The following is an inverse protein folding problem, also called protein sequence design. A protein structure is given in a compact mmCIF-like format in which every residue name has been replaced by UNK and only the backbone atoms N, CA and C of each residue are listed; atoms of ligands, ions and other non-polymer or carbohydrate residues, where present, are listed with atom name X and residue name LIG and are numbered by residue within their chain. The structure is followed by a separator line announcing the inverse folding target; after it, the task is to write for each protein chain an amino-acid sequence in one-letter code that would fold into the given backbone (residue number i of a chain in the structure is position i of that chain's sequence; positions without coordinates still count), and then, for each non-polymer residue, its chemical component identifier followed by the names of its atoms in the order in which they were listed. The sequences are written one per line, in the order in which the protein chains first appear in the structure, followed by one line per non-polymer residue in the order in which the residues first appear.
data_IF_986717635330
#
_entry.id   IF_986717635330
#
_cell.length_a   1.000
_cell.length_b   1.000
_cell.length_c   1.000
_cell.angle_alpha   90.00
_cell.angle_beta   90.00
_cell.angle_gamma   90.00
#
_symmetry.space_group_name_H-M   'P 1'
#
loop_
_entity.id
_entity.type
_entity.pdbx_description
1 polymer ?
2 polymer ?
3 non-polymer ?
4 water ?
#
loop_
_entity_poly.entity_id
_entity_poly.type
_entity_poly.pdbx_seq_one_letter_code
_entity_poly.pdbx_strand_id
2 'polyribonucleotide' 'AG' ?
#
# COMPACT_ATOMS: atom_id res chain seq x y z
N UNK A 1 -6.74 15.74 14.76
CA UNK A 1 -7.71 15.27 15.73
C UNK A 1 -7.11 14.19 16.61
N UNK A 2 -7.13 12.94 16.13
CA UNK A 2 -6.45 11.82 16.78
C UNK A 2 -4.98 11.75 16.39
N UNK A 3 -4.34 12.90 16.16
CA UNK A 3 -2.93 12.97 15.80
C UNK A 3 -2.08 12.30 16.88
N UNK A 4 -1.25 11.34 16.48
CA UNK A 4 -0.44 10.63 17.47
C UNK A 4 0.81 10.05 16.81
N UNK A 5 1.93 10.11 17.53
CA UNK A 5 3.15 9.49 17.02
C UNK A 5 3.11 7.96 17.09
N UNK A 6 2.00 7.39 17.58
CA UNK A 6 1.81 5.94 17.57
C UNK A 6 0.97 5.45 16.40
N UNK A 7 0.35 6.36 15.64
CA UNK A 7 -0.48 5.98 14.51
C UNK A 7 0.36 5.32 13.41
N UNK A 8 -0.29 4.49 12.61
CA UNK A 8 0.37 3.72 11.57
C UNK A 8 -0.07 4.18 10.18
N UNK A 9 0.91 4.34 9.29
CA UNK A 9 0.65 4.71 7.90
C UNK A 9 0.70 3.45 7.05
N UNK A 10 -0.44 3.13 6.43
CA UNK A 10 -0.59 2.02 5.50
C UNK A 10 -0.58 2.54 4.07
N UNK A 11 0.16 1.87 3.20
CA UNK A 11 0.26 2.32 1.81
C UNK A 11 0.29 1.13 0.88
N UNK A 12 -0.37 1.28 -0.27
CA UNK A 12 -0.32 0.29 -1.34
C UNK A 12 -0.14 1.03 -2.66
N UNK A 13 0.75 0.52 -3.49
CA UNK A 13 1.00 1.06 -4.83
C UNK A 13 0.62 0.02 -5.88
N UNK A 14 0.18 0.50 -7.04
CA UNK A 14 0.16 -0.30 -8.26
C UNK A 14 1.20 0.27 -9.20
N UNK A 15 1.83 -0.63 -9.98
CA UNK A 15 2.95 -0.28 -10.83
C UNK A 15 2.79 -0.91 -12.20
N UNK A 16 3.57 -0.43 -13.16
CA UNK A 16 3.59 -1.07 -14.48
C UNK A 16 4.45 -2.33 -14.51
N UNK A 17 5.07 -2.71 -13.40
CA UNK A 17 5.85 -3.93 -13.34
C UNK A 17 6.60 -4.00 -12.03
N UNK A 18 7.47 -5.02 -11.94
CA UNK A 18 8.14 -5.36 -10.69
C UNK A 18 9.50 -4.68 -10.50
N UNK A 19 9.97 -3.89 -11.47
CA UNK A 19 11.34 -3.37 -11.45
C UNK A 19 11.31 -1.85 -11.28
N UNK A 20 11.72 -1.30 -10.13
CA UNK A 20 11.64 0.16 -9.93
C UNK A 20 12.46 0.96 -10.93
N UNK A 21 13.53 0.39 -11.49
CA UNK A 21 14.37 1.13 -12.43
C UNK A 21 13.75 1.22 -13.81
N UNK A 22 12.82 0.33 -14.14
CA UNK A 22 12.18 0.26 -15.43
C UNK A 22 10.73 0.73 -15.40
N UNK A 23 10.04 0.49 -14.30
CA UNK A 23 8.60 0.63 -14.24
C UNK A 23 8.22 1.85 -13.43
N UNK A 24 6.92 2.13 -13.40
CA UNK A 24 6.39 3.38 -12.86
C UNK A 24 5.23 3.09 -11.93
N UNK A 25 4.99 4.03 -11.03
CA UNK A 25 3.83 3.98 -10.15
C UNK A 25 2.62 4.50 -10.92
N UNK A 26 1.54 3.72 -10.93
CA UNK A 26 0.29 4.14 -11.57
C UNK A 26 -0.85 4.31 -10.59
N UNK A 27 -0.73 3.82 -9.36
CA UNK A 27 -1.76 4.12 -8.37
C UNK A 27 -1.15 4.14 -6.99
N UNK A 28 -1.72 4.96 -6.11
CA UNK A 28 -1.29 5.04 -4.72
C UNK A 28 -2.53 5.23 -3.84
N UNK A 29 -2.54 4.60 -2.68
CA UNK A 29 -3.58 4.82 -1.68
C UNK A 29 -2.93 4.71 -0.31
N UNK A 30 -3.39 5.54 0.63
CA UNK A 30 -2.92 5.51 2.00
C UNK A 30 -4.08 5.44 2.96
N UNK A 31 -3.83 4.81 4.11
CA UNK A 31 -4.78 4.78 5.23
C UNK A 31 -3.98 4.99 6.50
N UNK A 32 -4.56 5.72 7.45
CA UNK A 32 -3.98 5.85 8.78
C UNK A 32 -4.85 5.10 9.76
N UNK A 33 -4.23 4.20 10.54
CA UNK A 33 -4.89 3.59 11.68
C UNK A 33 -4.25 4.09 12.96
N UNK A 34 -4.99 3.92 14.06
CA UNK A 34 -4.34 4.10 15.34
C UNK A 34 -3.50 2.86 15.64
N UNK A 35 -2.83 2.88 16.79
CA UNK A 35 -1.94 1.79 17.15
C UNK A 35 -2.66 0.48 17.38
N UNK A 36 -3.99 0.52 17.57
CA UNK A 36 -4.80 -0.66 17.76
C UNK A 36 -5.48 -1.12 16.47
N UNK A 37 -5.12 -0.52 15.33
CA UNK A 37 -5.55 -0.86 13.97
C UNK A 37 -6.93 -0.34 13.63
N UNK A 38 -7.52 0.53 14.46
CA UNK A 38 -8.77 1.18 14.06
C UNK A 38 -8.49 2.18 12.96
N UNK A 39 -9.27 2.13 11.89
CA UNK A 39 -9.05 3.03 10.76
C UNK A 39 -9.55 4.42 11.14
N UNK A 40 -8.65 5.40 11.13
CA UNK A 40 -8.95 6.77 11.49
C UNK A 40 -9.34 7.61 10.29
N UNK A 41 -8.68 7.37 9.15
CA UNK A 41 -8.85 8.24 7.99
C UNK A 41 -8.28 7.53 6.78
N UNK A 42 -8.93 7.70 5.64
CA UNK A 42 -8.37 7.23 4.38
C UNK A 42 -7.83 8.41 3.62
N UNK A 43 -6.69 8.20 2.97
CA UNK A 43 -6.00 9.25 2.26
C UNK A 43 -6.39 9.31 0.80
N UNK A 44 -5.69 10.15 0.04
CA UNK A 44 -5.95 10.26 -1.39
C UNK A 44 -5.76 8.92 -2.10
N UNK A 45 -6.68 8.61 -3.01
CA UNK A 45 -6.59 7.43 -3.86
C UNK A 45 -6.35 7.96 -5.26
N UNK A 46 -5.11 7.85 -5.73
CA UNK A 46 -4.64 8.62 -6.88
C UNK A 46 -4.17 7.67 -7.98
N UNK A 47 -4.84 7.72 -9.12
CA UNK A 47 -4.29 7.16 -10.35
C UNK A 47 -3.34 8.17 -10.95
N UNK A 48 -2.10 7.77 -11.18
CA UNK A 48 -1.04 8.68 -11.61
C UNK A 48 -0.88 8.54 -13.11
N UNK A 49 -0.94 9.66 -13.82
CA UNK A 49 -0.85 9.60 -15.28
C UNK A 49 0.50 9.05 -15.72
N UNK A 50 0.47 8.18 -16.73
CA UNK A 50 1.68 7.72 -17.39
C UNK A 50 1.42 7.70 -18.89
N UNK A 51 2.43 8.02 -19.69
CA UNK A 51 2.26 7.99 -21.16
C UNK A 51 2.20 6.56 -21.67
N UNK A 52 1.71 6.42 -22.90
CA UNK A 52 1.58 5.09 -23.48
C UNK A 52 2.92 4.37 -23.54
N UNK A 53 4.02 5.10 -23.76
CA UNK A 53 5.32 4.44 -23.81
C UNK A 53 5.64 3.73 -22.50
N UNK A 54 5.14 4.23 -21.38
CA UNK A 54 5.36 3.55 -20.10
C UNK A 54 4.34 2.45 -19.87
N UNK A 55 3.07 2.69 -20.24
CA UNK A 55 2.10 1.60 -20.14
C UNK A 55 2.49 0.45 -21.05
N UNK A 56 3.24 0.73 -22.12
CA UNK A 56 3.64 -0.30 -23.08
C UNK A 56 4.73 -1.22 -22.55
N UNK A 57 5.28 -0.92 -21.36
CA UNK A 57 6.20 -1.85 -20.72
C UNK A 57 5.48 -2.95 -19.95
N UNK A 58 4.17 -2.85 -19.81
CA UNK A 58 3.44 -3.81 -18.99
C UNK A 58 3.40 -5.16 -19.68
N UNK A 59 3.64 -6.22 -18.90
CA UNK A 59 3.55 -7.58 -19.42
C UNK A 59 2.08 -8.00 -19.44
N UNK A 60 1.83 -9.27 -19.76
CA UNK A 60 0.44 -9.72 -19.86
C UNK A 60 -0.25 -9.64 -18.50
N UNK A 61 0.41 -10.08 -17.44
CA UNK A 61 -0.23 -10.03 -16.13
C UNK A 61 -0.64 -8.60 -15.77
N UNK A 62 0.28 -7.66 -15.94
CA UNK A 62 -0.01 -6.27 -15.57
C UNK A 62 -1.07 -5.68 -16.49
N UNK A 63 -0.94 -5.91 -17.80
CA UNK A 63 -1.91 -5.35 -18.73
C UNK A 63 -3.31 -5.85 -18.43
N UNK A 64 -3.48 -7.17 -18.27
CA UNK A 64 -4.81 -7.70 -18.05
C UNK A 64 -5.36 -7.29 -16.69
N UNK A 65 -4.50 -7.32 -15.66
CA UNK A 65 -4.95 -6.95 -14.31
C UNK A 65 -5.42 -5.50 -14.27
N UNK A 66 -4.59 -4.59 -14.74
CA UNK A 66 -4.90 -3.17 -14.60
C UNK A 66 -5.90 -2.69 -15.63
N UNK A 67 -6.06 -3.40 -16.74
CA UNK A 67 -7.15 -3.06 -17.66
C UNK A 67 -8.49 -3.49 -17.08
N UNK A 68 -8.56 -4.73 -16.58
CA UNK A 68 -9.83 -5.24 -16.09
C UNK A 68 -10.35 -4.49 -14.87
N UNK A 69 -9.46 -3.98 -14.03
CA UNK A 69 -9.86 -3.24 -12.85
C UNK A 69 -10.35 -1.83 -13.16
N UNK A 70 -10.16 -1.36 -14.38
CA UNK A 70 -10.43 0.02 -14.72
C UNK A 70 -9.27 0.97 -14.45
N UNK A 71 -8.17 0.49 -13.89
CA UNK A 71 -7.07 1.39 -13.54
C UNK A 71 -6.43 2.01 -14.78
N UNK A 72 -6.25 1.23 -15.85
CA UNK A 72 -5.59 1.77 -17.03
C UNK A 72 -6.38 2.95 -17.58
N UNK A 73 -7.71 2.83 -17.66
CA UNK A 73 -8.51 3.95 -18.13
C UNK A 73 -8.34 5.16 -17.21
N UNK A 74 -8.29 4.93 -15.90
CA UNK A 74 -8.10 6.03 -14.96
C UNK A 74 -6.73 6.67 -15.12
N UNK A 75 -5.70 5.85 -15.38
CA UNK A 75 -4.36 6.39 -15.59
C UNK A 75 -4.32 7.26 -16.86
N UNK A 76 -4.92 6.77 -17.94
CA UNK A 76 -4.92 7.53 -19.19
C UNK A 76 -5.65 8.86 -19.04
N UNK A 77 -6.72 8.89 -18.24
CA UNK A 77 -7.49 10.10 -18.05
C UNK A 77 -6.94 10.99 -16.95
N UNK A 78 -5.97 10.51 -16.17
CA UNK A 78 -5.55 11.26 -14.99
C UNK A 78 -4.73 12.47 -15.39
N UNK A 79 -4.87 13.54 -14.61
CA UNK A 79 -4.07 14.75 -14.77
C UNK A 79 -3.10 14.95 -13.61
N UNK A 80 -2.80 13.89 -12.87
CA UNK A 80 -1.99 13.97 -11.66
C UNK A 80 -0.66 13.28 -11.90
N UNK A 81 0.44 14.03 -11.71
CA UNK A 81 1.80 13.53 -11.80
C UNK A 81 2.27 12.95 -10.46
N UNK A 82 3.42 12.28 -10.49
CA UNK A 82 3.98 11.77 -9.23
C UNK A 82 4.17 12.88 -8.21
N UNK A 83 4.72 14.03 -8.64
CA UNK A 83 4.99 15.11 -7.70
C UNK A 83 3.70 15.61 -7.06
N UNK A 84 2.64 15.77 -7.86
CA UNK A 84 1.37 16.21 -7.32
C UNK A 84 0.77 15.16 -6.39
N UNK A 85 0.96 13.87 -6.71
CA UNK A 85 0.47 12.80 -5.83
C UNK A 85 1.22 12.80 -4.50
N UNK A 86 2.53 13.04 -4.53
CA UNK A 86 3.29 13.19 -3.29
C UNK A 86 2.74 14.34 -2.47
N UNK A 87 2.51 15.49 -3.11
CA UNK A 87 2.01 16.67 -2.40
C UNK A 87 0.67 16.38 -1.72
N UNK A 88 -0.26 15.77 -2.45
CA UNK A 88 -1.56 15.43 -1.87
C UNK A 88 -1.40 14.48 -0.70
N UNK A 89 -0.54 13.47 -0.86
CA UNK A 89 -0.41 12.45 0.19
C UNK A 89 0.24 13.03 1.44
N UNK A 90 1.29 13.83 1.28
CA UNK A 90 1.91 14.47 2.44
C UNK A 90 0.95 15.41 3.15
N UNK A 91 0.15 16.18 2.40
CA UNK A 91 -0.79 17.09 3.04
C UNK A 91 -1.80 16.32 3.88
N UNK A 92 -2.17 15.12 3.43
CA UNK A 92 -3.04 14.26 4.22
C UNK A 92 -2.32 13.73 5.44
N UNK A 93 -1.14 13.12 5.26
CA UNK A 93 -0.47 12.44 6.36
C UNK A 93 -0.12 13.39 7.49
N UNK A 94 0.25 14.64 7.17
CA UNK A 94 0.65 15.59 8.19
C UNK A 94 -0.47 15.91 9.18
N UNK A 95 -1.72 15.64 8.81
CA UNK A 95 -2.84 15.86 9.72
C UNK A 95 -3.04 14.73 10.72
N UNK A 96 -2.34 13.60 10.56
CA UNK A 96 -2.67 12.41 11.34
C UNK A 96 -1.46 11.79 12.04
N UNK A 97 -0.27 11.91 11.45
CA UNK A 97 0.93 11.24 11.96
C UNK A 97 2.11 12.18 11.77
N UNK A 98 2.96 12.36 12.78
CA UNK A 98 4.17 13.17 12.60
C UNK A 98 5.18 12.49 11.69
N UNK A 99 6.01 13.31 11.07
CA UNK A 99 7.05 12.84 10.17
C UNK A 99 8.04 11.92 10.89
N UNK A 100 8.40 10.83 10.22
CA UNK A 100 9.47 9.97 10.68
C UNK A 100 9.11 8.99 11.78
N UNK A 101 7.83 8.86 12.13
CA UNK A 101 7.43 8.06 13.28
C UNK A 101 6.83 6.71 12.90
N UNK A 102 6.04 6.64 11.82
CA UNK A 102 5.40 5.37 11.54
C UNK A 102 6.27 4.50 10.63
N UNK A 103 6.45 3.22 10.96
CA UNK A 103 6.96 2.29 9.94
C UNK A 103 6.05 2.28 8.72
N UNK A 104 6.58 1.79 7.61
CA UNK A 104 5.74 1.59 6.43
C UNK A 104 4.96 0.29 6.61
N UNK A 105 3.64 0.34 6.40
CA UNK A 105 2.75 -0.79 6.74
C UNK A 105 2.03 -1.31 5.51
N UNK A 106 2.01 -2.63 5.35
CA UNK A 106 1.29 -3.26 4.26
C UNK A 106 1.70 -4.71 4.12
N UNK A 107 1.51 -5.26 2.91
CA UNK A 107 1.90 -6.64 2.59
C UNK A 107 3.08 -6.61 1.64
N UNK A 108 4.17 -7.29 2.01
CA UNK A 108 5.43 -7.26 1.23
C UNK A 108 5.80 -5.83 0.88
N UNK A 109 5.66 -4.98 1.90
CA UNK A 109 5.75 -3.53 1.78
C UNK A 109 7.15 -3.06 1.41
N UNK A 110 8.16 -3.93 1.56
CA UNK A 110 9.47 -3.61 1.03
C UNK A 110 9.46 -3.31 -0.46
N UNK A 111 8.59 -3.97 -1.22
CA UNK A 111 8.52 -3.69 -2.65
C UNK A 111 7.99 -2.28 -2.90
N UNK A 112 6.90 -1.90 -2.24
CA UNK A 112 6.41 -0.53 -2.38
C UNK A 112 7.49 0.47 -1.99
N UNK A 113 8.24 0.18 -0.93
CA UNK A 113 9.25 1.13 -0.47
C UNK A 113 10.33 1.33 -1.53
N UNK A 114 10.71 0.27 -2.25
CA UNK A 114 11.67 0.41 -3.35
C UNK A 114 11.17 1.42 -4.38
N UNK A 115 9.88 1.34 -4.73
CA UNK A 115 9.33 2.29 -5.68
C UNK A 115 9.28 3.69 -5.08
N UNK A 116 9.03 3.81 -3.78
CA UNK A 116 9.04 5.13 -3.16
C UNK A 116 10.44 5.72 -3.15
N UNK A 117 11.46 4.93 -2.81
CA UNK A 117 12.84 5.43 -2.85
C UNK A 117 13.17 6.00 -4.22
N UNK A 118 12.76 5.29 -5.28
CA UNK A 118 13.17 5.65 -6.64
C UNK A 118 12.35 6.80 -7.19
N UNK A 119 11.04 6.78 -6.97
CA UNK A 119 10.12 7.68 -7.66
C UNK A 119 9.50 8.73 -6.76
N UNK A 120 9.48 8.51 -5.44
CA UNK A 120 8.83 9.44 -4.50
C UNK A 120 9.65 9.56 -3.23
N UNK A 121 10.94 9.92 -3.33
CA UNK A 121 11.77 9.92 -2.11
C UNK A 121 11.27 10.87 -1.03
N UNK A 122 10.62 11.97 -1.40
CA UNK A 122 10.09 12.88 -0.40
C UNK A 122 9.02 12.21 0.45
N UNK A 123 8.24 11.31 -0.16
CA UNK A 123 7.26 10.56 0.61
C UNK A 123 7.90 9.42 1.38
N UNK A 124 8.86 8.69 0.77
CA UNK A 124 9.59 7.65 1.52
C UNK A 124 10.13 8.20 2.82
N UNK A 125 10.67 9.43 2.78
CA UNK A 125 11.31 10.03 3.95
C UNK A 125 10.34 10.28 5.10
N UNK A 126 9.03 10.28 4.83
CA UNK A 126 8.05 10.53 5.89
C UNK A 126 7.94 9.36 6.86
N UNK A 127 8.37 8.16 6.44
CA UNK A 127 8.25 6.96 7.25
C UNK A 127 9.48 6.77 8.12
N UNK A 128 9.26 6.18 9.30
CA UNK A 128 10.35 5.59 10.06
C UNK A 128 11.01 4.51 9.21
N UNK A 129 12.28 4.18 9.53
CA UNK A 129 12.99 3.23 8.67
C UNK A 129 12.45 1.81 8.79
N UNK A 130 11.66 1.51 9.82
CA UNK A 130 11.20 0.14 9.98
C UNK A 130 10.01 -0.16 9.06
N UNK A 131 9.66 -1.45 9.05
CA UNK A 131 8.64 -2.02 8.17
C UNK A 131 7.68 -2.83 9.04
N UNK A 132 6.38 -2.62 8.86
CA UNK A 132 5.37 -3.52 9.41
C UNK A 132 4.77 -4.27 8.22
N UNK A 133 5.26 -5.50 8.02
CA UNK A 133 4.90 -6.33 6.89
C UNK A 133 3.96 -7.42 7.38
N UNK A 134 2.68 -7.31 7.02
CA UNK A 134 1.69 -8.29 7.44
C UNK A 134 2.04 -9.68 6.91
N UNK A 135 2.73 -9.75 5.77
CA UNK A 135 3.07 -11.06 5.21
C UNK A 135 4.16 -11.76 6.00
N UNK A 136 4.92 -11.03 6.82
CA UNK A 136 5.80 -11.71 7.78
C UNK A 136 4.98 -12.63 8.67
N UNK A 137 3.85 -12.12 9.16
CA UNK A 137 3.00 -12.93 10.05
C UNK A 137 2.33 -14.04 9.26
N UNK A 138 1.91 -13.75 8.04
CA UNK A 138 1.36 -14.79 7.16
C UNK A 138 2.32 -15.97 7.03
N UNK A 139 3.60 -15.67 6.76
CA UNK A 139 4.57 -16.73 6.50
C UNK A 139 4.90 -17.51 7.75
N UNK A 140 5.00 -16.82 8.89
CA UNK A 140 5.25 -17.54 10.15
C UNK A 140 4.06 -18.41 10.51
N UNK A 141 2.84 -17.90 10.32
CA UNK A 141 1.65 -18.69 10.60
C UNK A 141 1.57 -19.92 9.70
N UNK A 142 1.91 -19.77 8.41
CA UNK A 142 1.89 -20.94 7.54
C UNK A 142 2.81 -22.04 8.04
N UNK A 143 3.92 -21.67 8.68
CA UNK A 143 4.85 -22.68 9.17
C UNK A 143 4.46 -23.21 10.54
N UNK A 144 3.92 -22.36 11.41
CA UNK A 144 3.68 -22.77 12.79
C UNK A 144 2.30 -23.37 13.02
N UNK A 145 1.28 -22.90 12.31
CA UNK A 145 -0.05 -23.49 12.42
C UNK A 145 -0.85 -23.17 11.15
N UNK A 146 -0.56 -23.86 10.04
CA UNK A 146 -1.13 -23.44 8.75
C UNK A 146 -2.65 -23.53 8.67
N UNK A 147 -3.30 -24.37 9.48
CA UNK A 147 -4.75 -24.45 9.38
C UNK A 147 -5.43 -23.14 9.80
N UNK A 148 -4.72 -22.26 10.52
CA UNK A 148 -5.25 -20.94 10.84
C UNK A 148 -5.60 -20.17 9.58
N UNK A 149 -4.80 -20.32 8.52
CA UNK A 149 -4.95 -19.48 7.34
C UNK A 149 -6.21 -19.78 6.56
N UNK A 150 -6.82 -20.95 6.74
CA UNK A 150 -8.06 -21.23 6.03
C UNK A 150 -9.24 -20.45 6.57
N UNK A 151 -9.08 -19.71 7.66
CA UNK A 151 -10.17 -18.93 8.22
C UNK A 151 -10.22 -17.50 7.70
N UNK A 152 -9.32 -17.13 6.78
CA UNK A 152 -9.27 -15.78 6.24
C UNK A 152 -8.95 -15.86 4.74
N UNK A 153 -9.62 -15.03 3.95
CA UNK A 153 -9.38 -14.99 2.52
C UNK A 153 -9.39 -13.55 2.03
N UNK A 154 -8.80 -13.32 0.86
CA UNK A 154 -8.73 -11.99 0.26
C UNK A 154 -9.32 -12.01 -1.15
N UNK A 155 -9.83 -10.84 -1.55
CA UNK A 155 -10.35 -10.67 -2.91
C UNK A 155 -9.22 -10.38 -3.89
N UNK A 156 -8.28 -9.52 -3.52
CA UNK A 156 -7.12 -9.22 -4.35
C UNK A 156 -7.44 -8.55 -5.67
N UNK A 157 -8.06 -7.38 -5.61
CA UNK A 157 -8.52 -6.70 -6.81
C UNK A 157 -7.48 -5.84 -7.49
N UNK A 158 -6.38 -5.53 -6.80
CA UNK A 158 -5.36 -4.60 -7.28
C UNK A 158 -5.92 -3.21 -7.53
N UNK A 159 -6.98 -2.89 -6.81
CA UNK A 159 -7.37 -1.51 -6.55
C UNK A 159 -6.73 -1.12 -5.24
N UNK A 160 -5.83 -0.12 -5.27
CA UNK A 160 -4.89 0.08 -4.17
C UNK A 160 -5.60 0.27 -2.83
N UNK A 161 -6.68 1.04 -2.79
CA UNK A 161 -7.34 1.26 -1.51
C UNK A 161 -8.00 -0.02 -1.00
N UNK A 162 -8.63 -0.80 -1.89
CA UNK A 162 -9.26 -2.03 -1.43
C UNK A 162 -8.21 -3.03 -0.96
N UNK A 163 -7.05 -3.06 -1.62
CA UNK A 163 -6.03 -4.02 -1.19
C UNK A 163 -5.40 -3.62 0.15
N UNK A 164 -5.19 -2.32 0.39
CA UNK A 164 -4.63 -1.95 1.68
C UNK A 164 -5.65 -2.14 2.79
N UNK A 165 -6.95 -1.99 2.48
CA UNK A 165 -7.97 -2.35 3.45
C UNK A 165 -7.91 -3.84 3.78
N UNK A 166 -7.63 -4.68 2.78
CA UNK A 166 -7.47 -6.11 3.06
C UNK A 166 -6.22 -6.41 3.88
N UNK A 167 -5.15 -5.63 3.70
CA UNK A 167 -3.96 -5.80 4.52
C UNK A 167 -4.26 -5.54 5.99
N UNK A 168 -4.98 -4.46 6.27
CA UNK A 168 -5.39 -4.15 7.64
C UNK A 168 -6.28 -5.25 8.19
N UNK A 169 -7.25 -5.72 7.38
CA UNK A 169 -8.12 -6.80 7.82
C UNK A 169 -7.33 -8.07 8.13
N UNK A 170 -6.30 -8.36 7.33
CA UNK A 170 -5.47 -9.53 7.58
C UNK A 170 -4.77 -9.42 8.93
N UNK A 171 -4.20 -8.26 9.24
CA UNK A 171 -3.52 -8.10 10.52
C UNK A 171 -4.51 -8.14 11.68
N UNK A 172 -5.69 -7.55 11.51
CA UNK A 172 -6.73 -7.67 12.54
C UNK A 172 -7.06 -9.13 12.80
N UNK A 173 -7.16 -9.94 11.74
CA UNK A 173 -7.40 -11.36 11.91
C UNK A 173 -6.27 -12.03 12.68
N UNK A 174 -5.01 -11.70 12.36
CA UNK A 174 -3.89 -12.29 13.08
C UNK A 174 -3.88 -11.88 14.55
N UNK A 175 -4.30 -10.64 14.84
CA UNK A 175 -4.32 -10.18 16.22
C UNK A 175 -5.14 -11.12 17.08
N UNK A 176 -6.30 -11.55 16.59
CA UNK A 176 -7.13 -12.48 17.34
C UNK A 176 -6.71 -13.94 17.18
N UNK A 177 -6.19 -14.32 16.01
CA UNK A 177 -5.99 -15.74 15.73
C UNK A 177 -4.62 -16.26 16.12
N UNK A 178 -3.57 -15.43 16.10
CA UNK A 178 -2.24 -15.97 16.36
C UNK A 178 -1.47 -15.20 17.44
N UNK A 179 -1.94 -14.02 17.82
CA UNK A 179 -1.32 -13.26 18.89
C UNK A 179 -2.07 -13.49 20.21
N UNK A 180 -1.35 -13.27 21.32
CA UNK A 180 -1.97 -13.29 22.65
C UNK A 180 -1.79 -11.96 23.37
N UNK A 181 -1.49 -10.90 22.64
CA UNK A 181 -1.36 -9.56 23.20
C UNK A 181 -2.24 -8.61 22.41
#
# INVERSE_FOLDING_TARGET
MSFSDQNLIWIDLEMTGLDPEMHKIIEMATIVTDSELNILAEGPVIAIHQPESELAKMDEWCTTTHTASGLVARVRQSQVSEEEAIDQTLAFLKQWVPEGKSPICGNSIGQDRRFLYKHMPRLEAYFHYRYIDVSTIKELTRRWQPEVLKEFSKTGSHLALDDIRESIAELQFYRKAVFKI
#
